data_IF_646058971173
#
_entry.id   IF_646058971173
#
_cell.length_a   1.000
_cell.length_b   1.000
_cell.length_c   1.000
_cell.angle_alpha   90.00
_cell.angle_beta   90.00
_cell.angle_gamma   90.00
#
_symmetry.space_group_name_H-M   'P 1'
#
loop_
_entity.id
_entity.type
_entity.pdbx_description
1 polymer ?
#
# COMPACT_ATOMS: atom_id res chain seq x y z
N UNK A 1 19.63 -35.45 -14.64
CA UNK A 1 18.61 -35.29 -15.76
C UNK A 1 17.14 -34.88 -14.88
N UNK A 2 16.43 -35.90 -14.41
CA UNK A 2 15.48 -35.63 -13.85
C UNK A 2 15.21 -34.55 -12.31
N UNK A 3 16.23 -34.78 -11.59
CA UNK A 3 16.48 -33.82 -10.51
C UNK A 3 16.48 -32.25 -10.92
N UNK A 4 16.92 -32.11 -12.14
CA UNK A 4 17.01 -30.42 -12.56
C UNK A 4 15.53 -30.21 -13.28
N UNK A 5 14.57 -30.89 -13.82
CA UNK A 5 13.42 -31.04 -14.30
C UNK A 5 12.16 -30.35 -12.71
N UNK A 6 12.58 -31.68 -12.26
CA UNK A 6 11.66 -30.97 -10.92
C UNK A 6 11.62 -29.69 -10.31
N UNK A 7 13.49 -29.35 -10.34
CA UNK A 7 13.66 -28.01 -9.68
C UNK A 7 12.63 -27.00 -10.01
N UNK A 8 12.92 -26.97 -11.62
CA UNK A 8 11.83 -25.68 -12.24
C UNK A 8 10.74 -25.94 -11.92
N UNK A 9 10.04 -27.17 -12.01
CA UNK A 9 8.43 -27.50 -11.87
C UNK A 9 8.48 -26.94 -10.53
N UNK A 10 9.62 -27.10 -9.59
CA UNK A 10 8.82 -26.56 -8.67
C UNK A 10 8.72 -25.41 -8.11
N UNK A 11 9.80 -24.31 -8.51
CA UNK A 11 9.52 -23.02 -9.03
C UNK A 11 8.24 -22.09 -9.73
N UNK A 12 7.85 -22.84 -10.48
CA UNK A 12 6.36 -22.72 -11.20
C UNK A 12 5.35 -22.59 -10.73
N UNK A 13 5.30 -23.76 -9.39
CA UNK A 13 4.10 -24.18 -8.12
C UNK A 13 4.64 -23.22 -7.01
N UNK A 14 5.65 -22.84 -7.27
CA UNK A 14 5.79 -21.97 -6.16
C UNK A 14 4.63 -20.69 -5.71
N UNK A 15 4.20 -20.24 -4.08
CA UNK A 15 3.25 -19.06 -4.02
C UNK A 15 4.55 -17.64 -4.18
N UNK A 16 4.23 -16.96 -5.01
CA UNK A 16 5.21 -15.90 -5.01
C UNK A 16 5.22 -14.80 -3.97
N UNK A 17 4.04 -14.98 -2.71
CA UNK A 17 3.65 -14.25 -1.56
C UNK A 17 4.26 -14.75 -0.56
N UNK A 18 4.10 -16.15 -0.20
CA UNK A 18 4.75 -17.19 0.46
C UNK A 18 6.01 -17.89 0.95
N UNK A 19 6.37 -17.72 -0.88
CA UNK A 19 7.56 -18.67 -1.37
C UNK A 19 7.51 -20.08 -1.05
N UNK A 20 6.26 -20.64 -0.67
CA UNK A 20 5.99 -22.20 -0.26
C UNK A 20 5.27 -22.86 -1.61
N UNK A 21 5.04 -23.88 -1.53
CA UNK A 21 4.38 -24.86 -2.84
C UNK A 21 2.77 -24.46 -2.58
N UNK A 22 2.01 -23.98 -3.53
CA UNK A 22 1.14 -23.81 -3.76
C UNK A 22 -0.37 -24.16 -3.21
N UNK A 23 -0.81 -23.66 -1.71
CA UNK A 23 -1.96 -24.43 -1.35
C UNK A 23 -3.52 -24.05 -2.11
N UNK A 24 -4.54 -24.70 -2.03
CA UNK A 24 -5.26 -24.35 -2.84
C UNK A 24 -5.15 -23.07 -3.28
N UNK A 25 -4.30 -23.67 -5.06
CA UNK A 25 -3.82 -22.63 -5.79
C UNK A 25 -4.82 -22.17 -6.29
N UNK A 26 -5.34 -20.40 -6.70
CA UNK A 26 -6.42 -19.82 -7.07
C UNK A 26 -5.75 -19.15 -7.97
N UNK A 27 -5.86 -19.01 -9.22
CA UNK A 27 -5.60 -18.09 -10.55
C UNK A 27 -6.34 -16.76 -10.68
N UNK A 28 -5.76 -15.84 -10.86
CA UNK A 28 -6.10 -14.54 -11.04
C UNK A 28 -6.27 -14.03 -12.80
N UNK A 29 -7.05 -12.78 -13.16
CA UNK A 29 -7.99 -13.07 -14.62
C UNK A 29 -6.67 -12.70 -15.67
N UNK A 30 -5.17 -12.82 -15.16
CA UNK A 30 -3.91 -12.46 -15.50
C UNK A 30 -2.83 -13.91 -15.45
N UNK A 31 -3.84 -14.84 -15.04
CA UNK A 31 -2.86 -16.36 -15.30
C UNK A 31 -2.45 -16.58 -14.12
N UNK A 32 -1.71 -15.45 -13.54
CA UNK A 32 -0.88 -15.82 -11.84
C UNK A 32 -1.60 -16.92 -10.80
N UNK A 33 -1.08 -17.55 -10.60
CA UNK A 33 -1.26 -18.30 -9.17
C UNK A 33 -0.72 -17.96 -8.04
N UNK A 34 -1.94 -18.32 -7.12
CA UNK A 34 -1.14 -17.76 -5.69
C UNK A 34 -2.28 -18.87 -4.17
N UNK A 35 -1.33 -18.88 -3.55
CA UNK A 35 -2.56 -20.02 -1.94
C UNK A 35 -3.76 -18.80 -1.83
N UNK A 36 -4.79 -19.57 -2.03
CA UNK A 36 -5.98 -19.08 -1.44
C UNK A 36 -5.69 -17.84 -0.47
N UNK A 37 -5.28 -18.48 0.42
CA UNK A 37 -5.22 -17.20 1.63
C UNK A 37 -4.19 -16.22 1.33
N UNK A 38 -2.97 -16.55 0.39
CA UNK A 38 -1.70 -15.43 0.61
C UNK A 38 -2.95 -13.95 -0.38
N UNK A 39 -3.33 -14.63 -1.57
CA UNK A 39 -4.48 -13.47 -2.38
C UNK A 39 -5.18 -12.84 -1.15
N UNK A 40 -5.59 -13.37 -0.89
CA UNK A 40 -7.33 -12.98 0.24
C UNK A 40 -6.36 -11.66 1.00
N UNK A 41 -5.33 -12.11 1.79
CA UNK A 41 -4.87 -11.36 2.63
C UNK A 41 -3.99 -9.82 1.72
N UNK A 42 -3.88 -10.12 0.69
CA UNK A 42 -3.12 -9.17 0.17
C UNK A 42 -3.96 -8.37 -0.19
N UNK A 43 -5.21 -8.92 -0.99
CA UNK A 43 -7.06 -8.30 -1.43
C UNK A 43 -7.19 -6.84 0.11
N UNK A 44 -7.47 -8.24 1.13
CA UNK A 44 -7.44 -7.29 2.70
C UNK A 44 -6.88 -6.12 3.02
N UNK A 45 -5.33 -6.28 2.97
CA UNK A 45 -5.09 -4.86 2.84
C UNK A 45 -3.96 -4.12 1.87
N UNK A 46 -5.56 -4.04 0.76
CA UNK A 46 -4.78 -3.00 -0.28
C UNK A 46 -6.45 -2.28 -0.43
N UNK A 47 -7.28 -2.15 0.67
CA UNK A 47 -8.53 -1.62 0.65
C UNK A 47 -8.76 -0.37 -0.46
N UNK A 48 -9.06 -0.63 -1.34
CA UNK A 48 -9.84 -0.27 -2.74
C UNK A 48 -11.10 0.09 -2.46
N UNK A 49 -12.23 0.81 -2.69
CA UNK A 49 -13.79 0.82 -2.54
C UNK A 49 -13.92 -0.02 -3.51
N UNK A 50 -13.70 -0.51 -4.15
CA UNK A 50 -14.35 -1.60 -5.32
C UNK A 50 -13.87 -3.14 -5.57
N UNK A 51 -14.25 -4.24 -5.84
CA UNK A 51 -14.16 -5.50 -5.72
C UNK A 51 -13.04 -5.85 -6.52
N UNK A 52 -11.80 -4.51 -6.75
CA UNK A 52 -11.11 -4.91 -7.38
C UNK A 52 -9.78 -5.35 -6.79
N UNK A 53 -8.49 -5.76 -7.22
CA UNK A 53 -7.29 -6.48 -6.66
C UNK A 53 -6.07 -5.95 -7.67
N UNK A 54 -5.13 -5.76 -7.12
CA UNK A 54 -4.05 -5.56 -7.98
C UNK A 54 -3.11 -6.80 -8.07
N UNK A 55 -2.68 -7.44 -9.07
CA UNK A 55 -1.86 -8.38 -8.89
C UNK A 55 -0.37 -7.88 -8.53
N UNK A 56 -0.12 -9.04 -7.27
CA UNK A 56 1.67 -8.71 -6.90
C UNK A 56 2.62 -8.87 -8.21
N UNK A 57 2.16 -10.16 -8.97
CA UNK A 57 3.50 -10.29 -9.87
C UNK A 57 3.58 -9.06 -11.33
N UNK A 58 2.14 -9.28 -11.45
CA UNK A 58 2.63 -8.06 -13.19
C UNK A 58 1.62 -6.95 -12.71
N UNK A 59 1.06 -6.10 -11.77
CA UNK A 59 0.02 -5.07 -11.11
C UNK A 59 -0.82 -5.23 -12.30
N UNK A 60 -1.33 -5.93 -12.98
CA UNK A 60 -2.41 -6.15 -13.86
C UNK A 60 -3.80 -6.16 -12.60
N UNK A 61 -5.12 -5.37 -13.03
CA UNK A 61 -5.88 -5.04 -12.07
C UNK A 61 -6.77 -6.62 -12.47
N UNK A 62 -7.48 -7.30 -10.98
CA UNK A 62 -7.87 -8.21 -11.03
C UNK A 62 -9.19 -8.25 -10.23
N UNK A 63 -10.69 -9.18 -10.99
CA UNK A 63 -11.73 -8.88 -9.56
C UNK A 63 -11.54 -10.14 -8.89
N UNK A 64 -11.83 -9.72 -7.10
CA UNK A 64 -12.04 -10.76 -6.42
C UNK A 64 -12.70 -11.55 -6.47
N UNK A 65 -13.52 -11.63 -6.91
CA UNK A 65 -14.79 -12.58 -7.24
C UNK A 65 -14.35 -13.25 -8.60
N UNK A 66 -13.27 -13.29 -9.60
CA UNK A 66 -13.20 -14.31 -10.56
C UNK A 66 -12.13 -14.60 -10.02
N UNK A 67 -11.66 -15.22 -8.59
CA UNK A 67 -10.44 -16.00 -8.34
C UNK A 67 -10.92 -17.63 -8.45
N UNK A 68 -10.45 -18.20 -9.53
CA UNK A 68 -10.74 -19.47 -10.10
C UNK A 68 -9.40 -20.68 -9.21
N UNK A 69 -10.41 -21.39 -8.61
CA UNK A 69 -9.51 -22.56 -8.27
C UNK A 69 -8.85 -23.29 -8.96
N UNK A 70 -7.46 -23.25 -9.71
CA UNK A 70 -6.71 -23.96 -10.37
C UNK A 70 -6.18 -25.55 -9.56
N UNK A 71 -7.44 -26.31 -10.02
CA UNK A 71 -7.15 -27.87 -9.98
C UNK A 71 -5.65 -28.29 -10.54
N UNK A 72 -5.54 -28.26 -11.71
CA UNK A 72 -4.37 -28.57 -12.81
C UNK A 72 -3.04 -28.51 -11.65
N UNK A 73 -3.03 -26.97 -11.27
CA UNK A 73 -1.58 -26.85 -10.54
C UNK A 73 -1.46 -27.43 -8.72
N UNK A 74 -2.71 -27.27 -8.58
CA UNK A 74 -3.33 -28.35 -7.30
C UNK A 74 -2.85 -29.57 -7.37
N UNK A 75 -2.92 -30.65 -8.53
CA UNK A 75 -2.65 -31.54 -8.49
C UNK A 75 -0.96 -32.04 -9.10
N UNK A 76 -0.65 -31.22 -9.67
CA UNK A 76 0.83 -30.71 -9.82
C UNK A 76 1.44 -31.22 -8.43
N UNK A 77 1.28 -29.71 -7.92
CA UNK A 77 2.00 -29.93 -6.10
C UNK A 77 1.71 -31.02 -5.26
N UNK A 78 0.34 -31.90 -5.80
CA UNK A 78 0.09 -32.98 -5.06
C UNK A 78 0.92 -34.38 -5.61
N UNK A 79 1.13 -34.51 -6.62
CA UNK A 79 2.07 -35.42 -7.42
C UNK A 79 3.84 -35.11 -7.02
N UNK A 80 4.39 -33.45 -7.22
CA UNK A 80 5.34 -33.26 -6.55
C UNK A 80 5.76 -33.57 -5.19
N UNK A 81 4.86 -33.59 -4.16
CA UNK A 81 4.67 -33.98 -2.69
C UNK A 81 4.51 -35.43 -2.63
N UNK A 82 4.24 -35.86 -3.40
CA UNK A 82 3.88 -37.77 -3.68
C UNK A 82 5.23 -38.11 -4.11
N UNK A 83 6.02 -37.73 -5.43
CA UNK A 83 7.15 -37.98 -5.67
C UNK A 83 8.37 -38.03 -5.06
N UNK A 84 8.08 -36.87 -3.85
CA UNK A 84 9.39 -37.14 -2.63
C UNK A 84 8.73 -38.55 -1.84
N UNK A 85 7.77 -39.38 -2.24
CA UNK A 85 7.71 -40.73 -1.08
C UNK A 85 8.84 -41.86 -1.77
N UNK A 86 9.23 -42.05 -2.99
CA UNK A 86 10.06 -42.69 -3.52
C UNK A 86 11.08 -43.12 -1.87
N UNK A 87 11.09 -44.20 -1.12
CA UNK A 87 11.96 -44.60 -0.29
C UNK A 87 13.72 -44.32 -0.64
N UNK A 88 14.00 -44.24 -2.41
CA UNK A 88 15.05 -44.76 -2.90
C UNK A 88 15.36 -43.74 -3.50
N UNK A 89 14.93 -42.56 -3.21
CA UNK A 89 15.62 -40.67 -3.76
C UNK A 89 15.61 -39.70 -2.60
N UNK A 90 15.43 -40.33 -1.87
CA UNK A 90 15.36 -39.38 -0.10
C UNK A 90 16.76 -39.93 0.26
N UNK A 91 17.53 -40.87 -0.47
CA UNK A 91 19.00 -41.80 0.18
C UNK A 91 20.00 -41.40 -1.50
N UNK A 92 19.94 -39.96 -1.73
CA UNK A 92 21.06 -39.28 -2.51
C UNK A 92 22.10 -39.17 -1.26
N UNK A 93 22.77 -39.78 -0.44
CA UNK A 93 23.60 -40.08 1.02
C UNK A 93 24.46 -39.44 0.27
N UNK A 94 24.35 -37.65 0.64
CA UNK A 94 25.66 -36.90 0.34
C UNK A 94 27.19 -37.93 1.37
N UNK A 95 27.76 -38.61 0.53
CA UNK A 95 28.60 -38.93 0.94
C UNK A 95 30.26 -38.39 1.02
N UNK A 96 30.95 -38.57 1.81
CA UNK A 96 32.09 -37.66 2.02
C UNK A 96 33.38 -38.19 0.76
N UNK A 97 33.40 -37.56 -0.40
CA UNK A 97 34.99 -38.24 -1.15
C UNK A 97 35.88 -39.07 -0.58
N UNK A 98 36.28 -38.54 0.69
CA UNK A 98 37.34 -39.06 1.56
C UNK A 98 37.25 -40.39 2.34
N UNK A 99 36.41 -40.67 2.74
CA UNK A 99 35.64 -41.68 3.64
C UNK A 99 34.76 -42.39 3.55
N UNK A 100 33.62 -42.12 2.49
CA UNK A 100 32.74 -43.19 1.85
C UNK A 100 31.54 -42.62 3.32
N UNK A 101 31.70 -42.39 4.35
CA UNK A 101 30.28 -41.89 5.21
C UNK A 101 29.33 -40.38 5.13
N UNK A 102 28.23 -40.99 5.68
CA UNK A 102 27.71 -39.68 5.64
C UNK A 102 28.04 -38.54 5.99
N UNK A 103 27.78 -37.71 5.24
CA UNK A 103 27.78 -35.74 5.83
C UNK A 103 26.66 -35.81 6.25
N UNK A 104 26.98 -35.39 7.63
CA UNK A 104 25.56 -35.24 8.28
C UNK A 104 25.51 -33.90 9.61
N UNK A 105 27.36 -33.56 9.56
CA UNK A 105 27.47 -32.84 10.12
C UNK A 105 28.11 -31.48 9.83
N UNK A 106 28.02 -30.30 10.24
CA UNK A 106 28.28 -28.75 9.68
C UNK A 106 29.58 -28.45 10.54
N UNK A 107 30.88 -28.13 10.13
CA UNK A 107 31.89 -27.08 10.70
C UNK A 107 31.41 -26.02 10.90
N UNK A 108 31.40 -25.13 11.30
CA UNK A 108 30.92 -23.50 11.80
C UNK A 108 32.58 -23.03 11.61
N UNK A 109 33.45 -23.25 12.07
CA UNK A 109 34.47 -22.62 11.47
C UNK A 109 34.91 -22.64 10.09
N UNK A 110 34.94 -23.87 9.45
CA UNK A 110 35.34 -23.77 7.93
C UNK A 110 34.30 -23.66 7.01
N UNK A 111 33.01 -23.54 7.23
CA UNK A 111 31.85 -23.27 6.59
C UNK A 111 31.55 -24.56 5.95
N UNK A 112 31.78 -25.97 5.90
CA UNK A 112 31.85 -26.97 5.35
C UNK A 112 30.97 -27.85 5.84
N UNK A 113 29.97 -28.88 4.91
CA UNK A 113 29.93 -30.09 5.70
C UNK A 113 30.90 -31.33 5.79
N UNK A 114 31.25 -31.81 6.60
CA UNK A 114 31.72 -32.75 6.85
C UNK A 114 31.10 -34.51 7.69
N UNK A 115 31.75 -35.62 7.59
CA UNK A 115 31.61 -36.70 7.83
C UNK A 115 32.23 -36.90 9.12
N UNK A 116 31.48 -37.62 10.28
CA UNK A 116 32.34 -37.99 11.51
C UNK A 116 33.46 -38.14 11.39
N UNK A 117 34.33 -38.75 10.35
CA UNK A 117 35.54 -39.36 10.67
C UNK A 117 36.28 -38.15 10.03
N UNK A 118 36.14 -37.15 8.99
CA UNK A 118 36.80 -35.69 9.07
C UNK A 118 36.59 -34.93 10.50
N UNK A 119 35.15 -34.49 11.08
CA UNK A 119 35.17 -34.25 12.07
C UNK A 119 36.52 -34.41 13.66
N UNK A 120 37.09 -36.20 13.24
CA UNK A 120 38.66 -36.01 14.25
C UNK A 120 39.37 -36.00 13.52
N UNK A 121 39.49 -35.89 11.58
CA UNK A 121 40.78 -35.87 11.59
C UNK A 121 41.08 -34.22 12.14
N UNK A 122 42.78 -34.43 11.22
CA UNK A 122 43.55 -33.40 11.86
C UNK A 122 43.04 -31.55 11.05
N UNK A 123 42.40 -31.95 10.27
CA UNK A 123 41.78 -30.62 9.36
C UNK A 123 40.62 -29.74 10.25
N UNK A 124 39.57 -30.85 10.91
CA UNK A 124 38.56 -30.15 11.54
C UNK A 124 38.70 -30.45 13.31
N UNK A 125 39.30 -30.47 14.21
CA UNK A 125 39.52 -31.04 15.45
C UNK A 125 39.58 -30.10 16.04
N UNK A 126 38.53 -29.95 17.05
CA UNK A 126 38.57 -28.93 18.15
C UNK A 126 37.74 -28.14 16.77
N UNK A 127 36.99 -27.61 16.10
CA UNK A 127 36.20 -27.01 15.51
C UNK A 127 34.91 -27.44 15.89
N UNK A 128 34.13 -26.45 16.20
CA UNK A 128 32.83 -26.35 16.65
C UNK A 128 32.14 -27.00 15.68
N UNK A 129 31.25 -28.15 15.63
CA UNK A 129 30.49 -28.68 14.19
C UNK A 129 28.84 -28.77 15.16
N UNK A 130 28.25 -28.90 14.41
CA UNK A 130 26.64 -29.36 14.47
C UNK A 130 26.15 -29.97 13.76
N UNK A 131 24.60 -30.94 13.99
CA UNK A 131 24.04 -31.49 12.78
C UNK A 131 23.95 -30.52 11.34
N UNK A 132 23.53 -31.10 10.56
CA UNK A 132 23.11 -30.20 9.18
C UNK A 132 21.72 -29.86 9.64
N UNK A 133 21.07 -30.41 9.95
CA UNK A 133 19.41 -30.30 10.52
C UNK A 133 19.47 -29.09 11.22
N UNK A 134 20.12 -29.07 12.31
CA UNK A 134 19.86 -27.90 13.25
C UNK A 134 20.51 -26.76 12.79
N UNK A 135 21.56 -27.01 12.35
CA UNK A 135 21.82 -25.62 11.67
C UNK A 135 20.63 -25.06 10.74
N UNK A 136 20.49 -25.74 9.81
CA UNK A 136 19.52 -25.35 8.39
C UNK A 136 17.83 -24.76 9.45
N UNK A 137 17.64 -25.31 10.77
CA UNK A 137 16.41 -24.64 11.42
C UNK A 137 16.73 -23.92 11.75
N UNK A 138 17.84 -23.63 12.39
CA UNK A 138 18.41 -22.52 13.00
C UNK A 138 18.49 -21.16 11.72
N UNK A 139 19.11 -21.62 11.09
CA UNK A 139 18.86 -20.42 9.29
C UNK A 139 17.86 -20.37 9.09
N UNK A 140 16.87 -21.16 8.65
CA UNK A 140 15.51 -21.23 8.67
C UNK A 140 14.97 -19.86 9.41
N UNK A 141 15.04 -20.34 10.81
CA UNK A 141 13.88 -19.50 11.84
C UNK A 141 14.47 -18.24 11.40
N UNK A 142 15.69 -17.44 11.43
CA UNK A 142 16.62 -16.79 11.23
C UNK A 142 15.74 -15.78 9.96
N UNK A 143 16.00 -16.32 9.05
CA UNK A 143 15.92 -15.84 7.72
C UNK A 143 14.27 -15.78 7.88
N UNK A 144 13.70 -16.13 8.35
CA UNK A 144 11.85 -16.27 8.16
C UNK A 144 11.91 -14.97 9.83
N UNK A 145 12.28 -15.17 10.36
CA UNK A 145 12.25 -13.80 11.22
C UNK A 145 12.44 -12.20 10.45
N UNK A 146 13.88 -12.53 9.80
CA UNK A 146 14.19 -11.50 8.91
C UNK A 146 13.12 -10.86 8.12
N UNK A 147 12.24 -11.85 7.57
CA UNK A 147 11.65 -12.02 6.45
C UNK A 147 10.15 -11.02 7.12
N UNK A 148 9.68 -11.17 7.87
CA UNK A 148 8.86 -10.85 9.11
C UNK A 148 8.89 -9.66 9.34
N UNK A 149 10.29 -9.04 10.13
CA UNK A 149 10.70 -7.95 10.68
C UNK A 149 10.05 -6.61 8.90
N UNK A 150 11.17 -6.98 8.22
CA UNK A 150 11.03 -6.13 6.99
C UNK A 150 9.67 -6.08 6.28
N UNK A 151 8.69 -7.02 6.29
CA UNK A 151 7.49 -6.87 6.31
C UNK A 151 6.78 -5.71 6.67
N UNK A 152 6.96 -5.95 8.41
CA UNK A 152 6.66 -5.35 9.11
C UNK A 152 7.00 -3.81 9.44
N UNK A 153 8.15 -3.10 8.85
CA UNK A 153 8.84 -1.91 9.11
C UNK A 153 7.89 -1.53 7.92
N UNK A 154 7.97 -1.50 6.39
CA UNK A 154 7.36 -1.81 5.26
C UNK A 154 6.26 -1.07 5.62
N UNK A 155 5.44 -2.66 6.41
CA UNK A 155 3.89 -1.89 6.86
C UNK A 155 3.77 -0.72 7.21
N UNK A 156 4.61 -0.37 8.16
CA UNK A 156 4.57 0.78 8.93
C UNK A 156 4.69 1.99 8.60
N UNK A 157 5.89 2.09 7.41
CA UNK A 157 6.16 2.94 6.21
C UNK A 157 4.74 3.27 5.28
N UNK A 158 3.94 2.14 5.02
CA UNK A 158 2.44 2.22 4.60
C UNK A 158 1.76 2.98 4.96
N UNK A 159 1.67 2.70 5.93
CA UNK A 159 0.54 3.17 7.20
C UNK A 159 0.88 4.89 7.53
N UNK A 160 1.91 5.01 7.44
CA UNK A 160 2.32 6.43 7.94
C UNK A 160 1.95 7.40 6.70
N UNK A 161 2.88 6.91 5.47
CA UNK A 161 2.14 7.37 4.19
C UNK A 161 0.94 7.90 4.06
N UNK A 162 0.19 6.73 4.11
CA UNK A 162 -1.51 7.02 3.81
C UNK A 162 -2.18 7.85 4.87
N UNK A 163 -1.84 7.76 6.13
CA UNK A 163 -2.20 8.74 7.54
C UNK A 163 -1.60 10.37 6.69
N UNK A 164 -0.65 10.23 6.61
CA UNK A 164 0.28 11.70 5.96
C UNK A 164 -0.75 12.31 4.24
N UNK A 165 -0.89 11.37 3.71
CA UNK A 165 -1.96 12.02 2.39
C UNK A 165 -3.03 12.02 2.78
N UNK A 166 -3.94 11.38 3.92
CA UNK A 166 -4.85 11.29 4.59
C UNK A 166 -5.50 12.79 4.98
N UNK A 167 -4.55 13.25 5.99
CA UNK A 167 -4.34 14.31 6.58
C UNK A 167 -4.37 15.97 5.47
N UNK A 168 -3.28 15.83 4.73
CA UNK A 168 -3.24 16.39 3.83
C UNK A 168 -5.04 16.72 2.32
N UNK A 169 -5.00 15.50 2.34
CA UNK A 169 -6.67 15.65 1.35
C UNK A 169 -7.49 16.12 2.42
N UNK A 170 -7.85 16.30 3.75
CA UNK A 170 -8.81 16.12 4.58
C UNK A 170 -8.32 18.07 4.58
N UNK A 171 -7.08 18.88 4.50
CA UNK A 171 -6.82 20.08 5.07
C UNK A 171 -7.60 20.73 3.76
N UNK A 172 -7.08 20.11 2.56
CA UNK A 172 -7.70 20.76 0.94
C UNK A 172 -9.56 20.79 0.78
N UNK A 173 -9.83 19.53 1.84
CA UNK A 173 -11.23 19.75 1.42
C UNK A 173 -11.94 20.69 2.52
N UNK A 174 -11.38 20.37 3.74
CA UNK A 174 -12.03 21.48 4.65
C UNK A 174 -11.62 23.48 3.62
N UNK A 175 -10.96 23.71 3.62
CA UNK A 175 -10.28 24.73 2.48
C UNK A 175 -11.46 24.99 1.79
N UNK A 176 -11.46 24.03 0.79
CA UNK A 176 -12.61 24.13 -0.38
C UNK A 176 -14.10 24.17 0.47
N UNK A 177 -14.27 23.99 1.73
CA UNK A 177 -15.82 23.99 2.15
C UNK A 177 -15.52 25.49 2.75
N UNK A 178 -14.77 25.96 3.50
CA UNK A 178 -14.99 26.95 3.82
C UNK A 178 -14.83 28.38 3.09
N UNK A 179 -14.39 28.14 1.65
CA UNK A 179 -14.72 28.94 0.51
C UNK A 179 -15.80 29.03 -0.05
N UNK A 180 -16.09 28.05 -0.27
CA UNK A 180 -17.87 27.72 -0.70
C UNK A 180 -18.88 28.54 0.27
N UNK A 181 -18.81 28.13 1.60
CA UNK A 181 -19.49 28.54 2.36
C UNK A 181 -19.80 30.18 2.39
N UNK A 182 -18.47 30.82 2.22
CA UNK A 182 -18.10 31.86 2.88
C UNK A 182 -18.84 32.57 0.96
N UNK A 183 -18.51 31.49 -0.12
CA UNK A 183 -19.16 32.24 -0.88
C UNK A 183 -20.92 32.67 -0.92
N UNK A 184 -21.62 31.38 -0.92
CA UNK A 184 -22.92 31.13 -0.52
C UNK A 184 -23.31 32.04 0.35
N UNK A 185 -22.20 32.51 1.54
CA UNK A 185 -23.28 33.67 1.97
C UNK A 185 -23.31 35.35 1.38
N UNK A 186 -22.00 35.48 0.91
CA UNK A 186 -21.74 36.47 0.35
C UNK A 186 -22.76 36.89 -0.80
N UNK A 187 -23.55 35.59 -1.44
CA UNK A 187 -24.10 35.60 -3.34
C UNK A 187 -25.39 35.90 -2.34
N UNK A 188 -25.63 35.19 -1.18
CA UNK A 188 -27.34 35.80 -0.68
C UNK A 188 -27.03 37.07 -0.27
N UNK A 189 -26.44 37.36 0.58
CA UNK A 189 -25.87 38.70 0.99
C UNK A 189 -26.42 39.95 -0.13
N UNK A 190 -25.62 39.72 -1.61
CA UNK A 190 -26.06 40.53 -2.46
C UNK A 190 -27.07 40.51 -3.01
N UNK A 191 -27.90 39.09 -3.49
CA UNK A 191 -29.16 38.76 -3.74
C UNK A 191 -30.23 39.82 -2.47
N UNK A 192 -30.18 39.82 -1.55
CA UNK A 192 -30.82 40.65 -0.10
C UNK A 192 -30.66 41.69 -0.74
N UNK A 193 -29.58 42.40 -1.49
CA UNK A 193 -29.55 43.97 -1.39
C UNK A 193 -30.23 43.79 -2.74
N UNK A 194 -29.96 43.01 -3.65
CA UNK A 194 -30.76 43.56 -5.25
C UNK A 194 -31.74 43.35 -5.05
N UNK A 195 -32.86 42.79 -4.01
CA UNK A 195 -33.75 42.76 -4.11
C UNK A 195 -34.34 43.86 -3.58
N UNK A 196 -34.04 44.14 -2.50
CA UNK A 196 -33.99 45.61 -1.78
C UNK A 196 -34.35 46.89 -2.85
N UNK A 197 -32.98 46.90 -3.37
CA UNK A 197 -33.25 48.47 -4.42
C UNK A 197 -33.99 48.13 -5.48
N UNK A 198 -34.62 46.84 -6.20
CA UNK A 198 -35.64 46.63 -7.23
C UNK A 198 -36.54 47.04 -6.32
N UNK A 199 -37.10 46.55 -5.18
CA UNK A 199 -38.23 47.01 -4.49
C UNK A 199 -37.95 48.73 -4.70
N UNK A 200 -37.20 49.12 -4.04
CA UNK A 200 -37.18 50.47 -4.15
C UNK A 200 -37.26 51.09 -5.24
N UNK A 201 -37.10 50.85 -6.51
CA UNK A 201 -36.87 51.20 -7.81
C UNK A 201 -38.40 51.02 -7.82
N UNK A 202 -39.48 49.74 -7.99
CA UNK A 202 -40.86 49.87 -8.12
C UNK A 202 -41.78 50.61 -7.23
N UNK A 203 -41.25 51.25 -6.11
CA UNK A 203 -41.93 51.78 -5.43
C UNK A 203 -42.03 53.31 -6.01
N UNK A 204 -40.81 53.98 -6.10
CA UNK A 204 -40.54 55.05 -6.74
C UNK A 204 -40.98 55.11 -8.11
N UNK A 205 -41.62 54.03 -8.94
CA UNK A 205 -42.58 54.01 -10.14
C UNK A 205 -43.81 53.85 -10.34
N UNK A 206 -44.20 53.37 -9.02
CA UNK A 206 -45.46 53.50 -8.76
C UNK A 206 -45.44 54.88 -7.94
N UNK A 207 -44.90 55.37 -7.55
CA UNK A 207 -45.15 56.50 -7.22
C UNK A 207 -45.44 58.11 -8.40
N UNK A 208 -44.85 57.70 -9.38
CA UNK A 208 -44.60 58.59 -10.58
C UNK A 208 -45.96 58.15 -10.98
N UNK A 209 -46.56 57.16 -11.39
CA UNK A 209 -47.65 56.85 -12.02
C UNK A 209 -49.13 56.39 -11.35
N UNK A 210 -48.95 57.32 -9.48
CA UNK A 210 -50.23 57.51 -9.20
C UNK A 210 -50.94 58.69 -8.99
N UNK A 211 -52.28 58.82 -8.66
CA UNK A 211 -52.92 60.40 -8.62
C UNK A 211 -51.88 61.08 -7.64
N UNK A 212 -51.92 62.58 -7.56
CA UNK A 212 -51.40 63.35 -6.44
C UNK A 212 -51.46 63.54 -5.13
N UNK A 213 -52.70 62.85 -4.58
CA UNK A 213 -52.91 62.55 -3.64
C UNK A 213 -52.40 61.20 -2.45
N UNK A 214 -52.72 60.13 -3.39
CA UNK A 214 -52.12 58.94 -3.34
C UNK A 214 -50.06 59.28 -3.16
N UNK A 215 -49.39 60.15 -4.21
CA UNK A 215 -48.16 60.30 -3.98
C UNK A 215 -48.07 60.92 -3.23
N UNK A 216 -48.59 61.72 -2.36
CA UNK A 216 -48.33 62.41 -1.38
C UNK A 216 -48.71 62.23 0.17
N UNK A 217 -49.48 60.79 0.12
CA UNK A 217 -49.36 60.19 1.20
C UNK A 217 -48.15 59.19 1.23
N UNK A 218 -48.08 58.62 0.31
CA UNK A 218 -46.86 57.61 0.17
C UNK A 218 -45.22 58.06 -0.17
N UNK A 219 -45.04 58.85 -0.11
CA UNK A 219 -43.57 59.69 -0.59
C UNK A 219 -42.77 59.73 0.86
N UNK A 220 -43.44 59.65 1.99
CA UNK A 220 -42.65 59.82 3.34
C UNK A 220 -42.09 58.73 3.22
N UNK A 221 -42.66 57.45 3.13
CA UNK A 221 -42.50 55.77 3.29
C UNK A 221 -41.44 55.28 2.21
N UNK A 222 -41.57 56.17 0.72
CA UNK A 222 -40.33 55.90 -0.17
C UNK A 222 -39.50 56.38 0.25
N UNK A 223 -38.92 57.65 0.72
CA UNK A 223 -38.14 58.92 1.27
C UNK A 223 -37.35 58.05 2.46
N UNK A 224 -37.93 57.38 3.94
CA UNK A 224 -37.57 56.89 4.48
C UNK A 224 -36.82 55.43 4.36
N UNK A 225 -37.27 55.12 3.21
CA UNK A 225 -36.44 53.53 2.42
C UNK A 225 -35.24 53.97 1.97
N UNK A 226 -35.76 54.83 1.24
CA UNK A 226 -34.26 55.64 0.09
C UNK A 226 -33.30 56.23 0.90
N UNK A 227 -33.29 56.69 2.41
CA UNK A 227 -32.52 57.34 2.97
C UNK A 227 -31.79 56.20 4.06
N UNK A 228 -32.66 55.28 4.51
CA UNK A 228 -32.21 53.80 5.02
C UNK A 228 -31.38 52.89 4.41
N UNK A 229 -31.53 52.85 3.08
CA UNK A 229 -31.04 51.27 2.04
C UNK A 229 -29.18 52.21 1.78
N UNK A 230 -28.48 50.79 2.75
CA UNK A 230 -26.97 51.00 2.45
C UNK A 230 -26.77 49.39 2.17
N UNK A 231 -26.37 49.83 1.08
CA UNK A 231 -25.61 48.86 0.07
C UNK A 231 -24.50 48.60 0.36
N UNK A 232 -23.86 47.30 0.88
CA UNK A 232 -22.57 47.09 1.39
C UNK A 232 -21.76 46.35 0.44
N UNK A 233 -20.41 46.33 0.44
CA UNK A 233 -19.63 45.71 -0.57
C UNK A 233 -19.69 44.33 -0.67
N UNK A 234 -19.27 43.20 -1.50
CA UNK A 234 -19.28 41.92 -0.77
C UNK A 234 -18.11 41.16 -0.31
N UNK A 235 -18.51 40.69 0.35
CA UNK A 235 -17.49 40.27 1.32
C UNK A 235 -15.88 39.87 0.60
N UNK A 236 -14.87 40.32 0.82
CA UNK A 236 -13.36 39.83 0.05
C UNK A 236 -13.17 38.47 0.61
N UNK A 237 -13.13 37.89 0.21
CA UNK A 237 -12.66 36.37 0.52
C UNK A 237 -11.46 36.59 0.57
N UNK A 238 -10.30 36.47 1.38
CA UNK A 238 -9.43 36.04 1.76
C UNK A 238 -8.38 35.10 0.78
N UNK A 239 -7.69 35.41 0.19
CA UNK A 239 -7.05 34.62 -0.49
C UNK A 239 -5.28 34.29 0.14
N UNK A 240 -5.78 32.94 1.50
CA UNK A 240 -5.31 32.29 1.96
C UNK A 240 -4.17 31.57 1.13
N UNK A 241 -2.52 31.30 1.75
CA UNK A 241 -1.47 31.11 0.78
C UNK A 241 -1.69 29.76 0.64
N UNK A 242 -2.29 29.31 -0.32
CA UNK A 242 -2.77 28.07 -0.39
C UNK A 242 -0.95 26.97 -0.43
N UNK A 243 -0.92 26.38 0.63
CA UNK A 243 -0.13 25.22 0.90
C UNK A 243 0.10 23.92 -0.10
N UNK A 244 0.91 24.12 -1.29
CA UNK A 244 0.47 23.23 -2.17
C UNK A 244 1.34 22.41 -1.07
N UNK A 245 1.03 20.82 -1.27
CA UNK A 245 1.66 19.37 -0.90
C UNK A 245 2.95 19.30 -2.03
N UNK A 246 4.36 19.16 -1.46
CA UNK A 246 5.06 18.69 -2.27
C UNK A 246 6.03 17.33 -1.27
N UNK A 247 5.98 16.51 -2.23
CA UNK A 247 6.33 14.91 -1.48
C UNK A 247 7.88 15.34 -1.67
N UNK A 248 8.22 14.96 -0.74
CA UNK A 248 9.55 14.81 -0.55
C UNK A 248 10.19 13.47 -1.76
N UNK A 249 11.83 13.86 -2.41
CA UNK A 249 12.32 13.13 -2.51
C UNK A 249 13.05 11.84 -2.16
N UNK A 250 12.05 10.93 -2.10
CA UNK A 250 12.33 9.77 -1.13
C UNK A 250 13.50 8.87 -2.17
N UNK A 251 13.70 9.31 -3.14
CA UNK A 251 15.07 8.61 -4.25
C UNK A 251 16.50 9.20 -4.04
N UNK A 252 16.38 10.68 -3.86
CA UNK A 252 17.32 11.23 -3.30
C UNK A 252 17.94 11.17 -2.00
N UNK A 253 16.47 10.91 -1.17
CA UNK A 253 17.44 10.94 0.27
C UNK A 253 17.97 9.83 1.01
N UNK A 254 17.08 8.51 0.21
CA UNK A 254 17.68 7.11 0.37
C UNK A 254 19.41 7.29 -0.31
N UNK A 255 19.64 7.60 -1.62
CA UNK A 255 20.86 7.82 -2.22
C UNK A 255 21.96 8.41 -1.29
N UNK A 256 21.23 9.83 -0.29
CA UNK A 256 21.92 10.44 0.68
C UNK A 256 22.66 9.71 1.88
N UNK A 257 21.50 8.58 2.50
CA UNK A 257 21.72 8.15 3.41
C UNK A 257 22.44 6.85 3.49
N UNK A 258 22.74 5.80 2.47
CA UNK A 258 23.34 5.09 1.81
C UNK A 258 25.04 5.73 1.97
N UNK A 259 25.09 6.60 1.06
CA UNK A 259 26.65 7.40 1.33
C UNK A 259 26.87 7.23 2.14
N UNK A 260 26.40 7.79 3.64
CA UNK A 260 26.50 8.05 4.89
C UNK A 260 26.95 6.33 5.42
N UNK A 261 26.48 5.76 5.37
CA UNK A 261 26.05 4.63 6.10
C UNK A 261 27.26 3.98 5.68
N UNK A 262 27.60 3.93 4.23
CA UNK A 262 29.01 3.42 3.53
C UNK A 262 30.50 4.12 3.82
N UNK A 263 30.11 5.66 3.98
CA UNK A 263 31.16 6.35 4.75
C UNK A 263 31.69 6.15 6.07
N UNK A 264 30.86 5.41 6.85
CA UNK A 264 30.48 5.07 8.34
C UNK A 264 31.29 3.41 8.52
N UNK A 265 31.75 2.89 7.52
CA UNK A 265 32.19 1.94 7.40
C UNK A 265 33.83 1.56 7.06
N UNK A 266 34.21 2.43 6.91
CA UNK A 266 35.63 2.79 6.71
C UNK A 266 36.08 3.86 7.82
N UNK A 267 35.72 3.89 9.23
CA UNK A 267 36.50 4.30 10.13
C UNK A 267 35.88 3.56 11.74
#
# INVERSE_FOLDING_TARGET
>A
MASSVLVKIKEEVTCPICLELLREPVSTDCDHSFCRACITLNYQSSKGKEEEGICPVCQVTYLFGNLRPNRQVANIVERITEFKSSPEEEQKVNVCAQHGEKLQLFCEKDMVTICWLCQRSQDHRGHQTALIEEVAHKYKNQIQSDVENVQMEFKGLREFLDSKKKSELQKLMKEKEDVMNSLAESQNELEKQREAVRDLISDMEHQLDCSTLEMLQGVNSVLTRSQTLRVKLPKIIPRKQRSIFRAPDMKGMLQVFQGLMDAQRYW
#
